data_IF_050376346233
#
_entry.id   IF_050376346233
#
_cell.length_a   1.000
_cell.length_b   1.000
_cell.length_c   1.000
_cell.angle_alpha   90.00
_cell.angle_beta   90.00
_cell.angle_gamma   90.00
#
_symmetry.space_group_name_H-M   'P 1'
#
loop_
_entity.id
_entity.type
_entity.pdbx_description
1 polymer ?
#
# COMPACT_ATOMS: atom_id res chain seq x y z
N UNK A 1 -7.49 -30.23 0.53
CA UNK A 1 -7.04 -30.42 -0.91
C UNK A 1 -7.19 -31.76 -1.55
N UNK A 2 -7.17 -32.82 -1.22
CA UNK A 2 -7.15 -34.39 -1.73
C UNK A 2 -5.85 -34.56 -2.03
N UNK A 3 -5.47 -35.76 -2.37
CA UNK A 3 -4.26 -35.97 -2.90
C UNK A 3 -3.75 -35.70 -4.26
N UNK A 4 -2.46 -34.86 -4.76
CA UNK A 4 -1.95 -34.15 -5.93
C UNK A 4 -1.30 -35.36 -6.03
N UNK A 5 -1.26 -35.51 -7.32
CA UNK A 5 -0.23 -36.72 -7.84
C UNK A 5 0.88 -35.97 -8.54
N UNK A 6 2.06 -36.20 -8.12
CA UNK A 6 3.43 -35.81 -8.60
C UNK A 6 4.05 -36.96 -8.37
N UNK A 7 4.95 -36.58 -10.32
CA UNK A 7 6.05 -38.12 -10.20
C UNK A 7 6.98 -37.80 -9.77
N UNK A 8 7.85 -38.84 -9.02
CA UNK A 8 8.89 -38.97 -8.95
C UNK A 8 9.95 -38.39 -9.28
N UNK A 9 10.92 -36.89 -8.88
CA UNK A 9 11.85 -36.57 -9.57
C UNK A 9 13.20 -37.55 -10.67
N UNK A 10 13.45 -37.76 -11.15
CA UNK A 10 14.66 -38.60 -12.01
C UNK A 10 16.20 -38.48 -11.65
N UNK A 11 16.05 -37.25 -11.84
CA UNK A 11 17.16 -36.52 -11.04
C UNK A 11 17.69 -36.04 -9.37
N UNK A 12 18.66 -36.33 -8.89
CA UNK A 12 18.80 -35.35 -7.44
C UNK A 12 18.90 -34.09 -7.52
N UNK A 13 19.09 -33.48 -8.91
CA UNK A 13 19.17 -32.17 -9.15
C UNK A 13 18.02 -31.48 -9.14
N UNK A 14 16.89 -32.27 -9.64
CA UNK A 14 15.45 -32.09 -9.29
C UNK A 14 14.52 -31.94 -8.16
N UNK A 15 15.33 -32.39 -7.02
CA UNK A 15 14.39 -32.97 -5.91
C UNK A 15 13.77 -31.91 -5.24
N UNK A 16 14.39 -30.32 -5.14
CA UNK A 16 13.12 -29.21 -5.17
C UNK A 16 12.14 -28.71 -5.48
N UNK A 17 12.10 -29.43 -7.04
CA UNK A 17 10.91 -29.27 -8.01
C UNK A 17 9.60 -30.96 -8.01
N UNK A 18 8.86 -29.86 -8.63
CA UNK A 18 7.54 -30.73 -8.36
C UNK A 18 7.18 -31.08 -10.36
N UNK A 19 6.80 -32.28 -10.85
CA UNK A 19 5.92 -32.74 -11.55
C UNK A 19 4.84 -32.91 -11.29
N UNK A 20 3.77 -32.50 -11.88
CA UNK A 20 2.43 -33.17 -12.10
C UNK A 20 1.99 -33.77 -12.89
N UNK A 21 1.22 -35.25 -12.35
CA UNK A 21 0.45 -36.16 -13.30
C UNK A 21 -0.63 -35.20 -14.42
N UNK A 22 0.30 -35.41 -15.78
CA UNK A 22 -0.74 -34.61 -16.77
C UNK A 22 -2.34 -35.25 -16.60
N UNK A 23 -2.29 -36.17 -15.85
CA UNK A 23 -4.34 -37.11 -16.26
C UNK A 23 -4.92 -36.07 -14.78
N UNK A 24 -4.17 -35.67 -13.75
CA UNK A 24 -4.69 -34.76 -12.75
C UNK A 24 -5.10 -33.45 -13.45
N UNK A 25 -4.63 -32.83 -14.48
CA UNK A 25 -4.79 -31.61 -15.09
C UNK A 25 -4.86 -30.46 -14.21
N UNK A 26 -3.55 -30.26 -14.06
CA UNK A 26 -3.03 -29.06 -13.20
C UNK A 26 -2.21 -28.08 -14.46
N UNK A 27 -2.80 -26.86 -14.50
CA UNK A 27 -2.49 -25.66 -15.30
C UNK A 27 -1.74 -24.82 -14.55
N UNK A 28 -0.82 -24.43 -14.73
CA UNK A 28 0.66 -23.13 -14.38
C UNK A 28 0.08 -22.31 -14.91
N UNK A 29 -0.44 -21.40 -14.33
CA UNK A 29 -1.61 -20.11 -15.00
C UNK A 29 -0.28 -18.98 -14.51
N UNK A 30 0.66 -18.11 -15.56
CA UNK A 30 1.05 -16.75 -15.10
C UNK A 30 0.53 -16.03 -14.36
N UNK A 31 1.46 -15.14 -13.45
CA UNK A 31 0.98 -14.34 -12.43
C UNK A 31 1.82 -12.95 -12.53
N UNK A 32 2.77 -13.20 -13.41
CA UNK A 32 3.82 -12.08 -13.11
C UNK A 32 5.21 -12.25 -12.69
N UNK A 33 6.11 -11.70 -13.28
CA UNK A 33 7.61 -11.79 -12.58
C UNK A 33 8.24 -13.37 -12.29
N UNK A 34 8.11 -13.81 -13.78
CA UNK A 34 8.13 -15.19 -14.04
C UNK A 34 7.66 -16.64 -12.95
N UNK A 35 6.70 -15.70 -12.18
CA UNK A 35 5.79 -16.74 -11.31
C UNK A 35 4.37 -17.25 -11.64
N UNK A 36 4.18 -18.93 -11.47
CA UNK A 36 2.92 -19.34 -12.14
C UNK A 36 2.45 -20.15 -10.89
N UNK A 37 1.07 -20.02 -10.66
CA UNK A 37 0.27 -20.60 -9.77
C UNK A 37 -0.83 -21.48 -10.40
N UNK A 38 -0.92 -22.94 -9.40
CA UNK A 38 -0.89 -24.13 -9.65
C UNK A 38 -2.41 -23.63 -9.87
N UNK A 39 -3.57 -23.55 -10.53
CA UNK A 39 -4.85 -23.59 -11.01
C UNK A 39 -5.30 -25.11 -11.49
N UNK A 40 -6.41 -25.79 -10.82
CA UNK A 40 -7.15 -27.37 -10.95
C UNK A 40 -8.38 -27.03 -11.90
N UNK A 41 -8.79 -26.98 -13.04
CA UNK A 41 -9.25 -26.81 -13.67
C UNK A 41 -10.71 -27.88 -13.12
N UNK A 42 -11.78 -27.89 -13.36
CA UNK A 42 -12.95 -28.77 -13.18
C UNK A 42 -13.45 -29.29 -14.37
N UNK A 43 -12.99 -30.75 -14.67
CA UNK A 43 -13.07 -31.41 -15.34
C UNK A 43 -14.70 -32.26 -15.73
N UNK A 44 -14.93 -32.72 -16.53
CA UNK A 44 -16.33 -33.70 -16.51
C UNK A 44 -15.74 -34.75 -15.99
N UNK A 45 -16.95 -35.69 -14.83
CA UNK A 45 -16.40 -36.69 -13.61
C UNK A 45 -15.11 -36.33 -12.66
N UNK A 46 -14.62 -34.78 -13.04
CA UNK A 46 -13.52 -34.49 -11.99
C UNK A 46 -13.88 -35.00 -10.82
N UNK A 47 -14.65 -34.87 -9.83
CA UNK A 47 -15.24 -35.31 -8.66
C UNK A 47 -14.64 -36.56 -8.32
N UNK A 48 -14.06 -37.81 -9.32
CA UNK A 48 -13.57 -39.38 -8.66
C UNK A 48 -12.14 -38.88 -9.00
N UNK A 49 -11.34 -37.93 -8.97
CA UNK A 49 -10.10 -37.69 -8.69
C UNK A 49 -9.60 -36.68 -7.97
N UNK A 50 -10.17 -35.04 -8.02
CA UNK A 50 -9.90 -33.64 -7.88
C UNK A 50 -11.24 -33.92 -6.28
N UNK A 51 -10.76 -34.25 -5.47
CA UNK A 51 -11.62 -34.38 -4.23
C UNK A 51 -11.66 -33.23 -3.65
N UNK A 52 -10.81 -32.46 -3.99
CA UNK A 52 -11.04 -30.65 -4.05
C UNK A 52 -12.53 -30.23 -4.02
N UNK A 53 -12.98 -30.57 -5.31
CA UNK A 53 -14.63 -29.93 -5.92
C UNK A 53 -15.89 -31.10 -5.19
N UNK A 54 -15.59 -32.05 -3.62
CA UNK A 54 -16.20 -31.99 -2.84
C UNK A 54 -16.66 -31.00 -1.80
N UNK A 55 -15.27 -30.57 -1.46
CA UNK A 55 -14.92 -29.22 -0.29
C UNK A 55 -15.48 -28.46 -0.90
N UNK A 56 -15.06 -27.68 -2.09
CA UNK A 56 -15.28 -26.38 -2.92
C UNK A 56 -15.88 -26.47 -4.06
N UNK A 57 -17.98 -27.36 -3.84
CA UNK A 57 -18.62 -27.54 -4.96
C UNK A 57 -18.83 -26.71 -6.04
N UNK A 58 -18.85 -25.42 -5.58
CA UNK A 58 -19.08 -24.22 -6.88
C UNK A 58 -17.96 -23.85 -7.43
N UNK A 59 -16.42 -23.29 -7.10
CA UNK A 59 -16.15 -23.05 -8.52
C UNK A 59 -15.26 -23.99 -10.06
N UNK A 60 -15.26 -23.46 -10.52
CA UNK A 60 -14.76 -24.17 -11.87
C UNK A 60 -13.24 -24.27 -12.43
N UNK A 61 -12.65 -23.59 -11.42
CA UNK A 61 -11.44 -23.65 -11.22
C UNK A 61 -11.08 -23.31 -9.94
N UNK A 62 -9.97 -24.29 -9.18
CA UNK A 62 -9.80 -24.00 -8.35
C UNK A 62 -8.36 -23.70 -7.66
N UNK A 63 -8.17 -22.72 -7.21
CA UNK A 63 -6.53 -22.68 -7.09
C UNK A 63 -6.21 -22.29 -5.74
N UNK A 64 -4.99 -23.13 -5.32
CA UNK A 64 -4.17 -23.36 -4.76
C UNK A 64 -3.71 -21.98 -3.38
N UNK A 65 -3.20 -21.10 -4.61
CA UNK A 65 -2.30 -19.95 -4.26
C UNK A 65 -1.25 -20.29 -3.85
N UNK A 66 -0.48 -20.84 -4.29
CA UNK A 66 0.67 -21.51 -3.86
C UNK A 66 1.50 -20.96 -5.37
N UNK A 67 2.48 -20.52 -5.39
CA UNK A 67 3.22 -20.02 -6.47
C UNK A 67 4.61 -20.56 -6.82
N UNK A 68 5.25 -20.94 -8.13
CA UNK A 68 6.12 -21.47 -8.54
C UNK A 68 6.92 -20.93 -9.46
N UNK A 69 8.21 -21.00 -9.69
CA UNK A 69 9.13 -20.99 -10.49
C UNK A 69 9.16 -22.53 -11.42
N UNK A 70 9.20 -21.94 -12.51
CA UNK A 70 9.20 -22.79 -13.85
C UNK A 70 11.50 -23.17 -13.53
N UNK A 71 11.44 -24.35 -14.01
CA UNK A 71 12.68 -25.29 -14.14
C UNK A 71 13.45 -24.22 -15.48
N UNK A 72 14.74 -24.01 -15.44
CA UNK A 72 15.44 -23.10 -16.61
C UNK A 72 15.47 -23.82 -17.64
N UNK A 73 15.33 -25.29 -17.53
CA UNK A 73 15.37 -26.42 -18.66
C UNK A 73 15.03 -27.22 -19.03
N UNK A 74 13.76 -27.31 -18.11
CA UNK A 74 12.93 -28.54 -18.01
C UNK A 74 11.36 -27.83 -17.78
N UNK A 75 10.62 -26.82 -18.61
CA UNK A 75 9.30 -26.18 -18.54
C UNK A 75 8.15 -27.00 -17.69
N UNK A 76 8.14 -28.46 -17.56
CA UNK A 76 7.12 -29.29 -16.79
C UNK A 76 7.43 -29.04 -15.55
N UNK A 77 8.61 -29.13 -15.06
CA UNK A 77 8.97 -29.26 -13.23
C UNK A 77 9.32 -27.16 -12.63
N UNK A 78 8.18 -27.30 -11.83
CA UNK A 78 7.78 -26.16 -10.85
C UNK A 78 8.54 -26.44 -9.87
N UNK A 79 9.25 -25.13 -9.02
CA UNK A 79 9.45 -24.98 -7.42
C UNK A 79 8.83 -24.41 -6.80
N UNK A 80 8.53 -24.78 -5.34
CA UNK A 80 7.69 -23.75 -4.82
C UNK A 80 8.23 -22.38 -4.63
N UNK A 81 7.86 -21.58 -4.48
CA UNK A 81 8.72 -19.95 -4.22
C UNK A 81 7.28 -19.64 -3.33
N UNK A 82 6.08 -19.40 -3.06
CA UNK A 82 5.46 -18.74 -1.60
C UNK A 82 4.40 -18.80 -2.20
N UNK A 83 3.20 -18.69 -1.26
CA UNK A 83 1.89 -18.13 -0.71
C UNK A 83 1.34 -16.95 -1.52
N UNK A 84 0.39 -16.77 -2.88
CA UNK A 84 0.41 -15.63 -3.60
C UNK A 84 -0.27 -15.01 -2.24
N UNK A 85 -1.24 -15.56 -1.52
CA UNK A 85 -1.82 -14.34 0.13
C UNK A 85 -1.39 -14.02 0.31
N UNK A 86 0.52 -14.80 0.84
CA UNK A 86 1.52 -14.03 1.61
C UNK A 86 1.76 -12.75 1.07
N UNK A 87 2.05 -12.44 -0.24
CA UNK A 87 2.60 -11.54 -0.85
C UNK A 87 1.85 -10.32 -0.96
N UNK A 88 2.50 -9.22 -0.47
CA UNK A 88 1.67 -8.22 0.09
C UNK A 88 2.42 -7.38 -1.81
N UNK A 89 1.45 -6.68 -1.78
CA UNK A 89 1.77 -5.62 -2.96
C UNK A 89 2.17 -4.03 -2.60
N UNK A 90 3.73 -3.74 -2.55
CA UNK A 90 4.01 -2.09 -2.55
C UNK A 90 3.34 -1.57 -3.43
N UNK A 91 3.52 -0.02 -2.77
CA UNK A 91 2.53 1.32 -3.77
C UNK A 91 3.91 1.04 -4.91
N UNK A 92 5.12 0.46 -5.31
CA UNK A 92 6.43 0.32 -5.85
C UNK A 92 5.75 -0.49 -7.10
N UNK A 93 4.53 -1.26 -6.95
CA UNK A 93 4.15 -3.05 -7.65
C UNK A 93 5.28 -3.75 -7.61
N UNK A 94 6.30 -3.56 -6.61
CA UNK A 94 6.91 -4.70 -5.59
C UNK A 94 6.01 -5.69 -4.95
N UNK A 95 5.93 -7.42 -5.21
CA UNK A 95 5.83 -7.88 -4.29
C UNK A 95 6.09 -8.87 -3.36
N UNK A 96 6.99 -8.36 -2.31
CA UNK A 96 7.75 -9.09 -1.53
C UNK A 96 7.28 -10.16 -0.98
N UNK A 97 7.70 -11.31 -0.39
CA UNK A 97 7.15 -12.64 0.16
C UNK A 97 7.64 -12.19 1.93
N UNK A 98 6.72 -11.95 2.83
CA UNK A 98 7.04 -11.45 4.07
C UNK A 98 7.67 -12.55 4.99
N UNK A 99 7.91 -14.20 4.42
CA UNK A 99 8.46 -14.77 4.96
C UNK A 99 9.68 -15.56 4.76
N UNK A 100 10.35 -14.66 3.74
CA UNK A 100 11.67 -14.36 3.42
C UNK A 100 12.07 -13.62 4.41
N UNK A 101 11.24 -12.56 5.42
CA UNK A 101 12.10 -11.44 6.36
C UNK A 101 11.86 -11.60 7.66
N UNK A 102 10.64 -12.55 7.86
CA UNK A 102 10.79 -13.16 8.96
C UNK A 102 11.90 -14.22 9.79
N UNK A 103 11.38 -15.58 8.38
CA UNK A 103 12.52 -16.95 8.66
C UNK A 103 13.88 -16.44 9.48
N UNK A 104 14.55 -15.74 8.65
CA UNK A 104 15.72 -15.30 9.19
C UNK A 104 15.91 -14.46 10.75
N UNK A 105 14.81 -13.58 11.18
CA UNK A 105 14.77 -13.44 12.56
C UNK A 105 14.27 -14.71 13.81
N UNK A 106 13.37 -15.19 12.84
CA UNK A 106 13.02 -16.89 13.84
C UNK A 106 14.25 -17.69 13.97
N UNK A 107 14.69 -17.30 12.98
CA UNK A 107 16.52 -18.05 13.21
C UNK A 107 16.98 -17.52 14.78
N UNK A 108 17.13 -16.24 15.20
CA UNK A 108 17.88 -15.77 16.34
C UNK A 108 17.50 -17.12 17.86
N UNK A 109 18.40 -17.27 18.09
CA UNK A 109 17.73 -18.44 19.46
C UNK A 109 17.32 -18.48 20.67
N UNK A 110 16.99 -16.18 20.66
CA UNK A 110 15.84 -15.53 21.87
C UNK A 110 14.95 -15.31 21.20
N UNK A 111 14.53 -15.85 19.79
CA UNK A 111 12.83 -15.49 19.04
C UNK A 111 12.10 -16.53 18.58
N UNK A 112 10.68 -16.12 19.78
CA UNK A 112 10.03 -17.57 19.49
C UNK A 112 9.43 -17.13 18.29
N UNK A 113 9.35 -16.39 17.43
CA UNK A 113 8.63 -15.64 16.31
C UNK A 113 8.87 -14.61 15.79
N UNK A 114 8.86 -14.37 14.39
CA UNK A 114 8.71 -12.65 13.87
C UNK A 114 7.98 -12.67 13.03
N UNK A 115 7.14 -11.57 12.87
CA UNK A 115 5.78 -10.88 12.13
C UNK A 115 5.74 -9.74 11.48
N UNK A 116 6.07 -9.82 10.57
CA UNK A 116 6.59 -8.03 9.59
C UNK A 116 4.76 -7.83 8.99
N UNK A 117 4.54 -6.74 9.79
CA UNK A 117 2.86 -6.11 9.65
C UNK A 117 3.38 -4.40 9.63
N UNK A 118 2.96 -3.85 8.45
CA UNK A 118 3.11 -1.99 8.69
C UNK A 118 2.02 -1.33 9.21
N UNK A 119 2.29 -0.43 10.53
CA UNK A 119 1.50 0.22 11.30
C UNK A 119 1.96 0.73 12.37
N UNK A 120 1.38 1.96 13.15
CA UNK A 120 2.49 2.97 13.66
C UNK A 120 2.16 4.11 14.42
N UNK A 121 3.00 4.84 15.37
CA UNK A 121 3.31 5.69 16.46
C UNK A 121 3.38 5.87 17.74
N UNK A 122 4.52 5.92 18.96
CA UNK A 122 4.28 5.68 20.01
C UNK A 122 6.01 4.62 20.28
N UNK A 123 6.76 5.54 20.43
CA UNK A 123 8.20 4.85 21.27
C UNK A 123 8.64 3.67 19.96
N UNK A 124 8.34 2.95 20.00
CA UNK A 124 7.93 1.79 18.94
C UNK A 124 7.92 2.18 16.95
N UNK A 125 7.27 3.41 17.21
CA UNK A 125 7.55 4.20 16.36
C UNK A 125 8.51 4.75 15.87
N UNK A 126 9.74 5.18 16.88
CA UNK A 126 10.74 5.72 16.20
C UNK A 126 11.75 4.84 16.06
N UNK A 127 11.34 3.32 16.94
CA UNK A 127 11.84 2.20 16.23
C UNK A 127 11.98 1.86 14.68
N UNK A 128 10.75 1.71 14.52
CA UNK A 128 10.25 0.96 13.04
C UNK A 128 10.49 2.56 11.75
N UNK A 129 10.67 4.12 12.46
CA UNK A 129 10.68 5.15 11.23
C UNK A 129 12.07 5.02 10.93
N UNK A 130 12.95 4.39 11.27
CA UNK A 130 14.63 4.23 10.31
C UNK A 130 14.22 3.25 9.25
N UNK A 131 13.19 2.15 9.55
CA UNK A 131 12.71 1.31 8.30
C UNK A 131 11.93 1.99 7.65
N UNK A 132 11.11 2.93 7.61
CA UNK A 132 9.92 3.62 6.92
C UNK A 132 10.72 4.58 6.35
N UNK A 133 12.16 5.56 6.84
CA UNK A 133 12.79 6.09 6.10
C UNK A 133 13.54 5.28 4.99
N UNK A 134 13.95 4.11 5.32
CA UNK A 134 14.42 3.61 4.35
C UNK A 134 13.93 3.44 2.90
N UNK A 135 12.59 2.86 3.89
CA UNK A 135 11.19 2.65 2.93
C UNK A 135 11.26 3.55 1.71
N UNK A 136 11.29 4.87 2.11
CA UNK A 136 10.77 5.96 1.40
C UNK A 136 12.22 6.09 0.61
N UNK A 137 13.03 5.81 0.26
CA UNK A 137 14.14 6.35 -0.61
C UNK A 137 13.64 5.62 -1.90
N UNK A 138 12.66 4.20 -1.88
CA UNK A 138 12.27 3.53 -2.76
C UNK A 138 10.68 3.64 -3.43
N UNK A 139 10.07 4.85 -2.90
CA UNK A 139 8.78 5.54 -3.60
C UNK A 139 8.98 6.65 -3.88
N UNK A 140 7.96 7.33 -4.74
CA UNK A 140 8.36 8.76 -5.08
C UNK A 140 7.77 9.57 -3.96
N UNK A 141 8.00 10.70 -4.17
CA UNK A 141 7.40 12.08 -3.23
C UNK A 141 6.22 11.83 -2.12
N UNK A 142 5.26 11.84 -3.65
CA UNK A 142 3.84 11.60 -2.97
C UNK A 142 3.33 10.54 -2.30
N UNK A 143 4.25 9.54 -2.56
CA UNK A 143 4.00 7.92 -2.00
C UNK A 143 4.75 7.65 -0.68
N UNK A 144 5.70 8.58 -0.02
CA UNK A 144 6.25 8.48 0.89
C UNK A 144 5.51 8.89 2.56
N UNK A 145 6.10 7.64 3.36
CA UNK A 145 5.24 7.52 4.34
C UNK A 145 5.58 9.00 5.18
N UNK A 146 5.02 9.67 5.53
CA UNK A 146 5.40 10.48 6.35
C UNK A 146 5.45 10.06 7.93
N UNK A 147 6.40 10.59 8.33
CA UNK A 147 6.15 10.34 10.30
C UNK A 147 5.23 10.07 10.79
N UNK A 148 4.76 11.60 10.67
CA UNK A 148 3.18 11.94 11.64
C UNK A 148 1.61 11.76 10.72
N UNK A 149 1.99 10.83 9.53
CA UNK A 149 0.68 10.23 9.76
C UNK A 149 0.82 8.16 9.30
N UNK A 150 1.94 8.00 10.41
CA UNK A 150 1.55 6.80 10.75
C UNK A 150 0.71 6.79 12.24
N UNK A 151 -0.35 6.35 12.12
CA UNK A 151 -1.18 6.02 13.61
C UNK A 151 -1.45 4.56 14.40
N UNK A 152 -1.52 4.68 15.43
CA UNK A 152 -1.36 3.08 16.33
C UNK A 152 -2.90 2.89 16.94
N UNK A 153 -2.79 1.55 17.06
CA UNK A 153 -3.89 1.20 16.99
C UNK A 153 -4.24 0.21 19.04
N UNK A 154 -5.24 0.21 19.72
CA UNK A 154 -5.04 -0.84 20.92
C UNK A 154 -4.91 -2.36 20.06
N UNK A 155 -4.05 -3.00 21.09
CA UNK A 155 -4.42 -4.32 21.08
C UNK A 155 -5.98 -4.87 22.11
N UNK A 156 -6.75 -3.97 22.52
CA UNK A 156 -7.93 -4.40 22.88
C UNK A 156 -8.54 -4.56 20.93
N UNK A 157 -8.58 -3.82 20.51
CA UNK A 157 -9.17 -3.91 19.23
C UNK A 157 -8.07 -4.34 18.30
N UNK A 158 -7.77 -5.50 17.95
CA UNK A 158 -6.94 -6.38 16.99
C UNK A 158 -7.60 -6.06 15.86
N UNK A 159 -6.24 -6.01 14.92
CA UNK A 159 -6.93 -5.68 13.13
C UNK A 159 -7.42 -7.27 13.14
N UNK A 160 -8.52 -7.01 12.12
CA UNK A 160 -9.49 -8.36 11.54
C UNK A 160 -8.53 -8.89 10.69
N UNK A 161 -7.75 -10.57 10.98
CA UNK A 161 -7.05 -10.93 10.13
C UNK A 161 -7.82 -12.01 9.99
N UNK A 162 -7.36 -12.69 8.88
CA UNK A 162 -7.91 -14.06 7.80
C UNK A 162 -7.38 -15.42 9.00
N UNK A 163 -8.00 -16.32 9.34
CA UNK A 163 -7.22 -17.07 9.35
C UNK A 163 -6.00 -17.96 9.47
N UNK A 164 -4.99 -17.03 8.60
CA UNK A 164 -3.77 -17.27 8.17
C UNK A 164 -3.17 -16.21 8.48
N UNK A 165 -3.70 -14.65 9.30
CA UNK A 165 -2.96 -14.10 9.91
C UNK A 165 -3.06 -12.98 9.02
N UNK A 166 -3.46 -13.00 7.96
CA UNK A 166 -3.25 -11.89 7.09
C UNK A 166 -4.19 -10.56 7.56
N UNK A 167 -3.81 -9.28 7.26
CA UNK A 167 -4.54 -8.02 7.31
C UNK A 167 -6.04 -8.31 6.40
N UNK A 168 -7.11 -7.92 6.89
CA UNK A 168 -8.24 -8.02 6.14
C UNK A 168 -8.16 -6.58 6.15
N UNK A 169 -7.84 -5.89 4.78
CA UNK A 169 -7.31 -4.66 4.55
C UNK A 169 -8.71 -3.70 4.64
N UNK A 170 -9.89 -4.26 3.65
CA UNK A 170 -11.17 -3.26 3.57
C UNK A 170 -11.89 -3.08 4.87
N UNK A 171 -11.90 -4.72 5.66
CA UNK A 171 -12.66 -4.55 7.36
C UNK A 171 -11.84 -3.59 8.00
N UNK A 172 -10.90 -3.23 7.78
CA UNK A 172 -9.93 -2.63 8.98
C UNK A 172 -10.05 -1.29 8.36
N UNK A 173 -10.21 -0.68 7.33
CA UNK A 173 -10.89 0.31 6.66
C UNK A 173 -12.32 1.04 7.22
N UNK A 174 -12.77 0.05 7.04
CA UNK A 174 -14.08 0.22 8.02
C UNK A 174 -13.97 0.17 9.38
N UNK A 175 -13.68 -0.60 9.96
CA UNK A 175 -13.78 -0.86 11.41
C UNK A 175 -12.63 0.74 12.11
N UNK A 176 -11.96 0.63 11.54
CA UNK A 176 -10.65 1.93 12.16
C UNK A 176 -11.10 3.36 11.10
N UNK A 177 -12.43 3.43 10.57
CA UNK A 177 -12.43 4.21 9.74
C UNK A 177 -12.41 6.05 10.48
N UNK A 178 -13.05 5.35 11.65
CA UNK A 178 -12.66 6.82 12.86
C UNK A 178 -11.20 6.97 13.07
N UNK A 179 -10.04 5.92 13.54
CA UNK A 179 -8.83 6.40 13.97
C UNK A 179 -8.05 6.80 12.31
N UNK A 180 -8.61 6.30 11.48
CA UNK A 180 -8.17 6.61 10.21
C UNK A 180 -8.24 8.25 9.74
N UNK A 181 -9.26 8.70 9.62
CA UNK A 181 -9.99 10.49 9.58
C UNK A 181 -9.55 10.80 10.60
N UNK A 182 -8.65 10.72 12.07
CA UNK A 182 -8.33 11.32 13.28
C UNK A 182 -6.70 11.77 12.88
N UNK A 183 -6.03 10.82 12.26
CA UNK A 183 -4.78 10.69 11.86
C UNK A 183 -4.97 11.64 10.55
N UNK A 184 -5.66 11.72 9.55
CA UNK A 184 -5.77 13.22 8.50
C UNK A 184 -6.44 14.12 8.91
N UNK A 185 -7.35 14.39 10.41
CA UNK A 185 -7.56 15.46 10.20
C UNK A 185 -6.53 16.04 11.73
N UNK A 186 -5.98 15.53 11.98
CA UNK A 186 -4.45 16.02 12.54
C UNK A 186 -3.62 16.47 11.81
N UNK A 187 -3.43 15.87 11.00
CA UNK A 187 -2.69 16.37 9.63
C UNK A 187 -3.24 17.59 8.75
N UNK A 188 -4.57 17.99 9.15
CA UNK A 188 -4.66 19.40 9.07
C UNK A 188 -4.43 19.98 10.14
N UNK A 189 -4.53 19.80 11.41
CA UNK A 189 -3.69 20.22 12.58
C UNK A 189 -2.34 20.37 12.55
N UNK A 190 -1.55 20.17 11.42
CA UNK A 190 -0.29 20.79 10.99
C UNK A 190 -0.38 22.23 11.24
N UNK A 191 0.30 22.74 12.47
CA UNK A 191 0.49 23.81 12.58
C UNK A 191 1.89 24.64 11.48
N UNK A 192 1.40 24.81 10.16
CA UNK A 192 2.34 24.99 9.31
C UNK A 192 1.91 26.62 10.33
N UNK A 193 3.42 26.95 10.86
CA UNK A 193 3.91 27.63 11.73
C UNK A 193 3.89 28.88 10.44
N UNK A 194 3.02 29.37 9.82
CA UNK A 194 2.82 30.20 8.60
C UNK A 194 1.83 31.35 9.09
N UNK A 195 2.34 32.04 9.82
CA UNK A 195 1.09 33.03 10.17
C UNK A 195 0.15 33.54 9.25
N UNK A 196 -1.55 33.44 9.63
CA UNK A 196 -1.65 34.40 8.39
C UNK A 196 -1.42 35.72 9.09
N UNK A 197 -1.48 36.25 7.89
CA UNK A 197 -0.66 37.68 7.57
C UNK A 197 -1.56 38.55 7.99
N UNK A 198 -1.14 39.47 9.67
CA UNK A 198 -2.08 40.61 10.28
C UNK A 198 -2.32 41.73 9.16
N UNK A 199 -1.90 41.93 8.18
CA UNK A 199 -2.36 43.04 7.13
C UNK A 199 -2.89 42.09 6.23
N UNK A 200 -3.85 42.25 6.05
CA UNK A 200 -4.87 41.54 4.43
C UNK A 200 -5.05 42.11 3.09
N UNK A 201 -3.13 42.93 2.77
CA UNK A 201 -3.04 43.19 1.50
C UNK A 201 -2.68 42.25 0.38
N UNK A 202 -2.92 42.31 -0.60
CA UNK A 202 -2.95 41.19 -1.76
C UNK A 202 -1.64 40.89 -1.69
N UNK A 203 -0.72 41.74 -1.61
CA UNK A 203 0.73 41.16 -1.33
C UNK A 203 1.25 40.20 -0.34
N UNK A 204 0.99 41.07 1.04
CA UNK A 204 0.40 39.71 2.01
C UNK A 204 -0.22 38.41 1.89
N UNK A 205 -1.40 38.48 1.01
CA UNK A 205 -2.17 37.10 1.01
C UNK A 205 -1.37 36.32 -0.29
N UNK A 206 -0.65 37.23 -1.09
CA UNK A 206 -0.36 35.98 -2.18
C UNK A 206 1.09 35.58 -1.78
N UNK A 207 1.89 36.16 -0.50
CA UNK A 207 2.76 35.59 0.38
C UNK A 207 2.81 34.74 1.01
N UNK A 208 1.51 34.58 1.41
CA UNK A 208 1.03 33.51 2.43
C UNK A 208 0.24 32.21 1.68
N UNK A 209 0.06 32.31 0.29
CA UNK A 209 -0.84 31.11 -0.36
C UNK A 209 0.72 30.56 -0.81
N UNK A 210 2.25 31.49 -1.54
CA UNK A 210 2.56 30.98 -2.19
C UNK A 210 3.68 30.05 -1.06
N UNK A 211 3.69 30.69 0.59
CA UNK A 211 4.33 29.86 1.51
C UNK A 211 3.83 28.53 1.96
N UNK A 212 2.63 28.37 1.80
CA UNK A 212 1.90 27.90 1.97
C UNK A 212 2.45 26.52 0.89
N UNK A 213 2.45 26.74 -0.50
CA UNK A 213 2.25 25.83 -1.55
C UNK A 213 3.73 25.57 -1.78
N UNK A 214 4.51 26.31 -1.30
CA UNK A 214 5.98 25.99 -1.22
C UNK A 214 6.40 24.96 -0.24
N UNK A 215 5.79 25.42 1.33
CA UNK A 215 5.94 24.24 2.35
C UNK A 215 4.76 22.88 1.84
N UNK A 216 3.89 22.97 1.41
CA UNK A 216 2.98 21.51 1.19
C UNK A 216 3.51 20.63 -0.24
N UNK A 217 3.94 21.28 -1.42
CA UNK A 217 5.22 21.00 -2.25
C UNK A 217 6.49 20.07 -2.21
N UNK A 218 7.33 21.00 -1.11
CA UNK A 218 8.49 20.69 -0.17
C UNK A 218 9.57 20.55 -1.71
N UNK A 219 9.71 21.87 -1.98
CA UNK A 219 9.69 22.95 -3.22
C UNK A 219 10.24 24.01 -2.74
N UNK A 220 11.22 24.72 -3.06
CA UNK A 220 11.68 26.29 -3.18
C UNK A 220 12.12 26.56 -3.70
N UNK A 221 11.34 27.44 -3.80
CA UNK A 221 11.04 29.00 -4.97
C UNK A 221 10.04 28.56 -5.93
N UNK A 222 8.82 28.70 -5.67
CA UNK A 222 7.98 29.61 -6.77
C UNK A 222 8.15 31.25 -6.54
N UNK A 223 8.51 31.52 -7.97
CA UNK A 223 8.35 32.78 -8.22
C UNK A 223 7.35 33.30 -8.53
N UNK A 224 7.21 34.58 -8.39
CA UNK A 224 5.44 35.08 -8.47
C UNK A 224 4.78 34.98 -9.66
N UNK A 225 5.52 34.67 -10.70
CA UNK A 225 4.80 34.18 -12.21
C UNK A 225 4.58 32.92 -12.65
N UNK A 226 5.42 31.73 -11.78
CA UNK A 226 5.64 30.14 -12.21
C UNK A 226 3.66 29.95 -11.99
N UNK A 227 3.74 29.18 -12.97
CA UNK A 227 1.97 28.41 -13.29
C UNK A 227 2.84 27.27 -12.19
N UNK A 228 1.62 27.23 -11.41
CA UNK A 228 1.39 26.03 -9.75
C UNK A 228 1.72 24.83 -10.68
N UNK A 229 1.13 24.32 -11.75
CA UNK A 229 1.02 22.82 -12.61
C UNK A 229 2.27 22.41 -12.80
N UNK A 230 3.24 23.79 -13.65
CA UNK A 230 4.27 23.47 -14.10
C UNK A 230 5.22 22.89 -12.91
N UNK A 231 4.80 23.16 -11.71
CA UNK A 231 5.88 22.43 -10.62
C UNK A 231 5.14 20.96 -10.60
N UNK A 232 3.97 20.16 -10.99
CA UNK A 232 3.92 18.75 -10.89
C UNK A 232 3.36 18.37 -9.78
N UNK A 233 2.56 19.60 -9.20
CA UNK A 233 1.61 19.15 -7.89
C UNK A 233 0.28 18.11 -8.31
N UNK A 234 0.55 17.06 -7.28
CA UNK A 234 -0.68 16.14 -7.36
C UNK A 234 -2.14 16.78 -7.22
N UNK A 235 -2.71 15.92 -7.61
CA UNK A 235 -4.45 16.12 -6.76
C UNK A 235 -4.09 16.26 -5.25
N UNK A 236 -3.38 15.19 -4.61
CA UNK A 236 -3.38 15.17 -3.25
C UNK A 236 -2.62 16.50 -2.45
N UNK A 237 -1.63 16.96 -3.09
CA UNK A 237 -1.18 18.22 -2.75
C UNK A 237 -1.87 19.44 -2.85
N UNK A 238 -3.06 19.21 -3.61
CA UNK A 238 -3.92 20.44 -3.95
C UNK A 238 -5.38 20.00 -3.65
N UNK A 239 -5.42 19.04 -2.46
CA UNK A 239 -6.88 18.97 -1.32
C UNK A 239 -6.37 19.66 0.02
N UNK A 240 -4.83 19.34 -0.01
CA UNK A 240 -4.02 19.70 1.15
C UNK A 240 -4.09 21.74 1.01
N UNK A 241 -3.53 21.79 0.20
CA UNK A 241 -3.58 23.40 0.03
C UNK A 241 -4.66 24.08 -0.09
N UNK A 242 -6.37 23.59 -0.21
CA UNK A 242 -7.66 23.96 -0.39
C UNK A 242 -7.78 24.12 0.88
N UNK A 243 -7.44 22.86 1.86
CA UNK A 243 -8.11 22.80 3.23
C UNK A 243 -7.05 23.67 4.14
N UNK A 244 -6.07 24.11 3.98
CA UNK A 244 -5.20 25.03 4.28
C UNK A 244 -5.46 26.31 4.85
N UNK A 245 -5.74 26.05 3.39
CA UNK A 245 -6.26 28.07 3.08
C UNK A 245 -7.91 28.37 3.69
N UNK A 246 -8.69 27.45 3.95
CA UNK A 246 -9.99 27.60 4.18
C UNK A 246 -9.84 27.44 5.60
N UNK A 247 -8.94 26.49 6.48
CA UNK A 247 -9.07 26.52 7.96
C UNK A 247 -7.97 28.55 8.33
N UNK A 248 -7.06 28.34 7.57
CA UNK A 248 -6.16 29.84 7.55
C UNK A 248 -7.30 31.64 7.83
N UNK A 249 -8.44 31.11 6.95
CA UNK A 249 -9.34 31.84 6.59
C UNK A 249 -11.00 31.63 7.74
N UNK A 250 -10.81 30.77 7.80
CA UNK A 250 -12.20 30.49 8.73
C UNK A 250 -11.64 30.54 10.45
N UNK A 251 -10.10 30.59 10.44
CA UNK A 251 -9.30 31.06 12.02
C UNK A 251 -9.32 32.76 11.93
N UNK A 252 -9.52 33.25 10.86
CA UNK A 252 -9.77 34.39 11.06
C UNK A 252 -10.91 35.42 10.57
N UNK A 253 -12.11 34.81 9.96
CA UNK A 253 -13.53 34.66 9.74
C UNK A 253 -14.38 33.52 9.93
N UNK A 254 -14.85 33.17 11.32
CA UNK A 254 -15.38 32.36 12.12
C UNK A 254 -16.61 32.42 11.28
N UNK A 255 -17.22 33.30 10.46
CA UNK A 255 -18.68 33.21 9.67
C UNK A 255 -18.47 32.64 8.02
N UNK A 256 -17.61 32.05 8.02
CA UNK A 256 -17.04 31.37 6.30
C UNK A 256 -17.01 30.35 6.52
N UNK A 257 -18.28 29.65 5.56
CA UNK A 257 -19.02 28.70 5.23
C UNK A 257 -17.95 27.55 4.86
N UNK A 258 -17.88 26.53 5.29
CA UNK A 258 -17.02 25.57 4.93
C UNK A 258 -16.90 24.79 3.18
N UNK A 259 -16.02 24.99 2.60
CA UNK A 259 -15.78 24.85 1.11
C UNK A 259 -16.32 25.82 0.54
N UNK A 260 -15.89 27.32 0.92
CA UNK A 260 -15.49 28.78 0.25
C UNK A 260 -14.27 28.46 -0.43
N UNK A 261 -13.60 27.64 -0.14
CA UNK A 261 -12.02 27.36 -0.92
C UNK A 261 -12.34 25.62 -1.27
N UNK A 262 -12.18 25.55 -2.07
CA UNK A 262 -12.13 24.38 -2.57
C UNK A 262 -11.27 23.79 -3.53
N UNK A 263 -10.97 22.32 -3.49
CA UNK A 263 -9.59 22.35 -3.93
C UNK A 263 -9.88 22.54 -6.06
N UNK A 264 -11.18 22.42 -6.20
CA UNK A 264 -11.25 22.97 -7.73
C UNK A 264 -10.99 24.18 -7.78
N UNK A 265 -11.45 25.35 -6.85
CA UNK A 265 -10.88 27.01 -7.19
C UNK A 265 -9.97 27.10 -6.94
N UNK A 266 -8.69 26.03 -6.39
CA UNK A 266 -7.18 26.33 -6.42
C UNK A 266 -6.63 25.72 -8.15
N UNK A 267 -7.81 24.98 -8.30
CA UNK A 267 -7.32 24.38 -9.94
C UNK A 267 -7.54 25.02 -10.91
N UNK A 268 -8.35 26.29 -10.49
CA UNK A 268 -9.00 27.09 -11.92
C UNK A 268 -8.20 28.00 -11.55
N UNK A 269 -7.48 28.82 -10.32
CA UNK A 269 -6.76 29.93 -10.59
C UNK A 269 -5.48 28.94 -10.02
N UNK A 270 -4.62 28.65 -11.11
CA UNK A 270 -3.01 28.55 -11.05
C UNK A 270 -1.75 29.35 -11.08
N UNK A 271 -2.30 30.57 -11.21
CA UNK A 271 -1.30 31.67 -11.58
C UNK A 271 -1.83 32.98 -11.04
N UNK A 272 -1.34 33.66 -10.56
CA UNK A 272 -1.62 35.35 -10.33
C UNK A 272 -2.05 36.18 -11.72
N UNK A 273 -3.78 36.49 -11.18
CA UNK A 273 -4.36 37.10 -12.59
C UNK A 273 -3.74 38.48 -12.67
N UNK A 274 -2.58 38.93 -12.29
CA UNK A 274 -1.72 39.87 -13.00
C UNK A 274 -0.97 39.61 -14.15
N UNK A 275 -0.68 38.41 -14.51
CA UNK A 275 0.41 37.76 -15.36
C UNK A 275 -0.92 37.92 -17.33
N UNK A 276 -1.97 38.28 -16.95
CA UNK A 276 -2.78 37.94 -18.46
C UNK A 276 -2.69 39.78 -18.77
#
# INVERSE_FOLDING_TARGET
MGWLPTLVPESKEDWAYFEWSPSYGIEMQARGDDLFEMAIPRREHSRIMQAIFHTFPDPHVYRNNDLYTRHLTKPDLGKFHGRFHDMFILSNGAKPNPVNLEKPIEGYPLVSGAVVVVMSHNAFIEEVWPTAQETNRFVAAHGRILKERIGLVSNAKPFKTTAEGTVQRQAILQDYEQEINAIYDADLAFDLDVPFPDAIYRSSIVKYVYQIVSRTSGKSCFLNDQNIYNAGLDSLTMIQIATILQRGLQLHRPDTEEGTITPQAVYANPTDPKTK
#
